data_IF_851534899665
#
_entry.id   IF_851534899665
#
_cell.length_a   1.000
_cell.length_b   1.000
_cell.length_c   1.000
_cell.angle_alpha   90.00
_cell.angle_beta   90.00
_cell.angle_gamma   90.00
#
_symmetry.space_group_name_H-M   'P 1'
#
loop_
_entity.id
_entity.type
_entity.pdbx_description
1 polymer ?
#
# COMPACT_ATOMS: atom_id res chain seq x y z
N UNK A 1 -3.27 16.98 -36.70
CA UNK A 1 -3.61 17.80 -35.34
C UNK A 1 -3.85 15.95 -34.28
N UNK A 2 -3.17 16.30 -33.12
CA UNK A 2 -3.40 15.07 -31.89
C UNK A 2 -4.47 15.37 -31.43
N UNK A 3 -5.41 14.42 -31.14
CA UNK A 3 -6.63 14.46 -30.25
C UNK A 3 -6.92 15.60 -29.56
N UNK A 4 -7.89 16.11 -29.68
CA UNK A 4 -7.84 17.05 -28.49
C UNK A 4 -8.05 16.59 -27.33
N UNK A 5 -8.18 15.30 -26.84
CA UNK A 5 -8.92 14.33 -25.25
C UNK A 5 -7.53 13.26 -25.30
N UNK A 6 -7.00 13.32 -24.19
CA UNK A 6 -6.57 12.30 -23.67
C UNK A 6 -7.26 11.05 -24.14
N UNK A 7 -6.71 9.58 -24.23
CA UNK A 7 -7.53 8.76 -24.56
C UNK A 7 -7.98 8.14 -23.32
N UNK A 8 -9.39 7.95 -22.63
CA UNK A 8 -9.99 7.49 -22.22
C UNK A 8 -9.03 6.53 -21.20
N UNK A 9 -8.84 7.33 -19.91
CA UNK A 9 -7.77 5.53 -19.19
C UNK A 9 -9.02 5.44 -18.07
N UNK A 10 -8.63 4.36 -17.12
CA UNK A 10 -9.08 4.36 -15.70
C UNK A 10 -7.96 3.72 -15.24
N UNK A 11 -8.26 3.94 -13.82
CA UNK A 11 -7.07 3.17 -12.65
C UNK A 11 -7.88 2.06 -11.50
N UNK A 12 -7.87 0.95 -11.49
CA UNK A 12 -8.28 0.08 -10.41
C UNK A 12 -6.96 -0.04 -9.40
N UNK A 13 -7.57 0.20 -8.23
CA UNK A 13 -6.78 0.11 -6.91
C UNK A 13 -7.70 -1.51 -6.21
N UNK A 14 -6.50 -2.12 -5.72
CA UNK A 14 -6.94 -3.18 -4.96
C UNK A 14 -5.91 -2.88 -3.71
N UNK A 15 -6.32 -2.69 -2.48
CA UNK A 15 -5.99 -2.51 -1.53
C UNK A 15 -6.50 -3.67 -0.83
N UNK A 16 -5.23 -3.74 -0.39
CA UNK A 16 -5.41 -5.71 0.75
C UNK A 16 -4.22 -5.49 1.99
N UNK A 17 -5.15 -5.91 3.00
CA UNK A 17 -4.37 -6.14 4.48
C UNK A 17 -4.39 -7.55 4.88
N UNK A 18 -3.22 -7.86 5.00
CA UNK A 18 -2.77 -9.23 5.84
C UNK A 18 -2.24 -9.39 7.49
N UNK A 19 -3.07 -10.03 8.18
CA UNK A 19 -2.66 -9.92 9.69
C UNK A 19 -1.70 -10.78 9.91
N UNK A 20 -0.93 -10.39 10.66
CA UNK A 20 0.46 -10.24 11.11
C UNK A 20 0.70 -11.17 11.68
N UNK A 21 -0.28 -11.88 12.23
CA UNK A 21 0.05 -12.86 12.84
C UNK A 21 -0.27 -14.13 12.11
N UNK A 22 -0.58 -13.97 10.81
CA UNK A 22 -0.44 -14.96 9.87
C UNK A 22 0.46 -14.96 8.72
N UNK A 23 1.29 -14.05 8.84
CA UNK A 23 2.38 -13.82 7.79
C UNK A 23 3.58 -14.64 8.08
N UNK A 24 4.08 -15.27 7.42
CA UNK A 24 5.31 -16.37 7.34
C UNK A 24 6.22 -15.22 7.52
N UNK A 25 7.29 -15.57 8.96
CA UNK A 25 8.44 -15.06 8.58
C UNK A 25 9.30 -14.75 7.39
N UNK A 26 9.10 -16.38 6.72
CA UNK A 26 10.08 -16.46 5.34
C UNK A 26 9.53 -15.27 4.32
N UNK A 27 8.40 -15.05 4.74
CA UNK A 27 7.43 -14.58 3.30
C UNK A 27 8.45 -13.17 2.92
N UNK A 28 8.86 -12.93 1.64
CA UNK A 28 9.76 -12.17 0.76
C UNK A 28 8.63 -10.77 0.32
N UNK A 29 8.93 -9.46 0.26
CA UNK A 29 8.56 -8.60 -0.53
C UNK A 29 8.23 -9.06 -2.22
N UNK A 30 9.35 -9.83 -2.55
CA UNK A 30 9.34 -10.55 -3.91
C UNK A 30 8.32 -11.09 -4.15
N UNK A 31 8.03 -12.44 -3.39
CA UNK A 31 6.83 -13.53 -3.67
C UNK A 31 5.44 -12.77 -3.54
N UNK A 32 5.58 -11.92 -2.43
CA UNK A 32 4.41 -10.97 -2.28
C UNK A 32 3.68 -9.92 -3.58
N UNK A 33 5.06 -9.68 -3.93
CA UNK A 33 4.64 -8.70 -5.44
C UNK A 33 4.20 -9.74 -6.50
N UNK A 34 5.41 -10.88 -6.66
CA UNK A 34 4.93 -11.57 -7.84
C UNK A 34 3.49 -12.23 -7.65
N UNK A 35 3.02 -12.57 -6.90
CA UNK A 35 1.54 -12.80 -6.60
C UNK A 35 0.82 -12.15 -7.03
N UNK A 36 0.57 -10.68 -6.34
CA UNK A 36 0.08 -9.53 -6.73
C UNK A 36 0.28 -9.39 -8.54
N UNK A 37 1.05 -9.57 -8.80
CA UNK A 37 1.35 -9.14 -10.33
C UNK A 37 0.46 -10.04 -10.99
N UNK A 38 0.69 -11.56 -10.53
CA UNK A 38 0.06 -12.62 -11.19
C UNK A 38 -1.76 -12.41 -11.25
N UNK A 39 -2.06 -11.92 -10.55
CA UNK A 39 -3.61 -11.41 -10.62
C UNK A 39 -3.85 -10.55 -12.32
N UNK A 40 -2.66 -9.83 -12.34
CA UNK A 40 -3.06 -8.68 -13.25
C UNK A 40 -2.59 -9.59 -14.93
N UNK A 41 -2.05 -10.46 -14.93
CA UNK A 41 -1.75 -11.17 -16.47
C UNK A 41 -2.69 -11.64 -17.03
N UNK A 42 -3.87 -11.53 -17.36
CA UNK A 42 -4.51 -11.87 -18.21
C UNK A 42 -4.81 -11.14 -19.34
N UNK A 43 -4.36 -10.00 -19.83
CA UNK A 43 -4.12 -9.35 -21.28
C UNK A 43 -2.79 -9.31 -21.62
N UNK A 44 -2.58 -9.50 -22.81
CA UNK A 44 -1.37 -9.12 -23.40
C UNK A 44 -0.81 -7.76 -23.40
N UNK A 45 -1.91 -6.71 -23.35
CA UNK A 45 -2.28 -5.08 -23.57
C UNK A 45 -0.65 -4.63 -22.94
N UNK A 46 -0.42 -4.29 -24.32
CA UNK A 46 0.58 -3.23 -24.08
C UNK A 46 0.66 -1.87 -23.46
N UNK A 47 -0.55 -1.45 -23.22
CA UNK A 47 -0.82 -0.54 -22.84
C UNK A 47 -1.28 -0.40 -21.22
N UNK A 48 -0.76 -1.31 -20.41
CA UNK A 48 -1.57 -1.83 -18.88
C UNK A 48 -0.23 -1.20 -18.01
N UNK A 49 -0.40 -0.42 -17.07
CA UNK A 49 0.59 -0.30 -16.44
C UNK A 49 0.27 -0.80 -14.84
N UNK A 50 1.01 -1.47 -14.23
CA UNK A 50 0.59 -2.15 -12.86
C UNK A 50 1.74 -0.94 -11.83
N UNK A 51 1.25 -0.88 -10.68
CA UNK A 51 2.32 -0.47 -9.74
C UNK A 51 1.15 -1.19 -8.68
N UNK A 52 2.90 -1.59 -7.82
CA UNK A 52 2.48 -2.37 -6.19
C UNK A 52 3.13 -1.62 -5.57
N UNK A 53 2.54 -1.25 -4.37
CA UNK A 53 2.99 -0.91 -2.85
C UNK A 53 3.00 -1.59 -1.84
N UNK A 54 3.67 -1.91 -0.93
CA UNK A 54 3.57 -2.67 0.16
C UNK A 54 4.24 -2.18 1.46
N UNK A 55 3.21 -1.50 2.22
CA UNK A 55 3.84 -1.52 3.60
C UNK A 55 3.11 -2.24 4.81
N UNK A 56 4.10 -2.18 5.83
CA UNK A 56 3.88 -2.38 7.16
C UNK A 56 3.98 -1.58 8.59
N UNK A 57 2.88 -2.38 9.07
CA UNK A 57 2.26 -1.74 10.23
C UNK A 57 2.77 -2.78 11.52
N UNK A 58 3.71 -2.09 12.53
CA UNK A 58 4.21 -2.54 13.67
C UNK A 58 4.14 -1.58 14.52
N UNK A 59 3.80 -2.15 16.09
CA UNK A 59 3.67 -1.71 16.67
C UNK A 59 4.86 -1.88 17.74
N UNK A 60 5.38 -0.54 18.69
CA UNK A 60 6.62 -0.75 19.62
C UNK A 60 5.79 -0.27 21.06
N UNK A 61 6.28 -1.05 21.95
CA UNK A 61 6.44 -0.81 23.60
C UNK A 61 7.56 -0.10 23.35
N UNK A 62 7.93 1.12 24.25
CA UNK A 62 8.80 1.61 24.84
C UNK A 62 8.39 2.09 26.25
N UNK A 63 10.03 2.50 26.68
CA UNK A 63 9.73 3.06 28.10
C UNK A 63 11.11 4.09 28.43
N UNK A 64 10.56 5.55 28.83
CA UNK A 64 11.57 6.56 28.20
C UNK A 64 10.80 7.93 28.76
N UNK A 65 11.06 8.95 28.43
CA UNK A 65 10.70 10.52 28.90
C UNK A 65 9.99 10.79 27.74
N UNK A 66 9.82 12.04 28.13
CA UNK A 66 9.22 13.50 27.00
C UNK A 66 9.85 13.46 25.56
N UNK A 67 9.20 12.96 24.63
CA UNK A 67 10.03 13.04 23.43
C UNK A 67 10.63 11.86 22.79
N UNK A 68 10.44 10.64 23.49
CA UNK A 68 10.77 9.17 23.22
C UNK A 68 10.01 9.03 22.03
N UNK A 69 8.62 9.16 21.71
CA UNK A 69 8.30 8.48 20.53
C UNK A 69 9.24 9.60 19.12
N UNK A 70 9.51 10.73 18.92
CA UNK A 70 10.17 11.54 18.07
C UNK A 70 11.11 11.14 18.44
N UNK A 71 12.06 10.26 19.33
CA UNK A 71 13.46 9.78 18.62
C UNK A 71 13.18 8.32 18.11
N UNK A 72 12.11 7.55 18.56
CA UNK A 72 12.04 6.61 17.70
C UNK A 72 11.83 6.73 16.68
N UNK A 73 10.92 7.56 15.98
CA UNK A 73 10.39 8.37 14.46
C UNK A 73 12.02 8.39 14.18
N UNK A 74 13.14 9.14 14.47
CA UNK A 74 14.72 9.65 14.14
C UNK A 74 15.06 8.64 13.87
N UNK A 75 14.93 7.68 14.84
CA UNK A 75 15.63 6.04 14.06
C UNK A 75 14.77 5.14 13.40
N UNK A 76 13.61 4.84 13.54
CA UNK A 76 12.77 3.68 12.17
C UNK A 76 13.26 4.71 10.65
N UNK A 77 12.93 6.19 11.01
CA UNK A 77 13.27 6.85 9.25
C UNK A 77 15.42 6.97 9.32
N UNK A 78 16.20 6.38 10.15
CA UNK A 78 16.95 6.05 9.82
C UNK A 78 17.68 4.86 9.04
N UNK A 79 16.14 3.96 9.42
CA UNK A 79 16.41 2.25 8.73
C UNK A 79 15.26 1.99 7.63
N UNK A 80 14.60 2.79 7.34
CA UNK A 80 13.48 3.32 6.62
C UNK A 80 12.69 4.66 6.34
N UNK A 81 13.75 5.56 5.09
CA UNK A 81 12.83 6.82 5.31
C UNK A 81 11.62 6.95 4.71
N UNK A 82 10.98 6.17 4.63
CA UNK A 82 9.33 6.47 4.68
C UNK A 82 8.59 6.21 6.04
N UNK A 83 9.03 5.50 7.04
CA UNK A 83 8.61 5.16 8.08
C UNK A 83 7.92 6.52 8.98
N UNK A 84 6.99 6.38 9.42
CA UNK A 84 5.86 7.19 10.06
C UNK A 84 5.19 6.81 11.13
N UNK A 85 4.94 7.74 12.12
CA UNK A 85 4.27 7.09 13.11
C UNK A 85 2.34 7.40 12.49
N UNK A 86 2.00 6.17 12.98
CA UNK A 86 0.22 6.21 12.71
C UNK A 86 -0.25 7.11 13.56
N UNK A 87 -0.05 7.90 14.03
CA UNK A 87 -0.63 8.70 15.56
C UNK A 87 -1.01 8.27 16.46
N UNK A 88 -0.03 8.89 17.52
CA UNK A 88 -0.73 8.98 19.11
C UNK A 88 -0.52 10.66 19.27
N UNK A 89 -2.02 10.73 18.89
CA UNK A 89 -2.22 12.55 19.32
C UNK A 89 -2.63 12.49 20.96
N UNK A 90 -2.10 11.45 21.90
CA UNK A 90 -2.17 11.69 23.38
C UNK A 90 -0.89 12.00 24.16
N UNK A 91 -0.43 13.59 24.11
CA UNK A 91 0.45 13.97 24.72
C UNK A 91 -0.37 13.35 26.60
N UNK A 92 0.06 12.45 26.90
CA UNK A 92 0.27 12.24 28.27
C UNK A 92 1.59 11.90 28.91
N UNK A 93 2.22 12.10 30.14
CA UNK A 93 3.52 12.50 30.65
C UNK A 93 4.01 10.40 31.01
N UNK A 94 3.10 9.54 30.24
CA UNK A 94 3.73 8.12 30.38
C UNK A 94 5.09 7.61 30.46
N UNK A 95 6.08 7.27 31.47
CA UNK A 95 7.15 6.94 30.71
C UNK A 95 7.00 5.70 29.87
N UNK A 96 6.28 5.06 29.91
CA UNK A 96 6.17 3.70 29.36
C UNK A 96 4.77 3.65 28.27
N UNK A 97 4.96 3.58 26.87
CA UNK A 97 3.68 3.90 25.85
C UNK A 97 4.08 2.76 24.53
N UNK A 98 2.83 3.13 23.79
CA UNK A 98 3.13 2.04 22.76
C UNK A 98 2.79 2.60 21.26
N UNK A 99 3.45 2.86 20.40
CA UNK A 99 3.40 3.45 19.47
C UNK A 99 3.40 2.30 17.97
N UNK A 100 2.49 2.83 17.18
CA UNK A 100 2.60 2.51 15.63
C UNK A 100 3.33 3.43 15.15
N UNK A 101 4.21 2.46 14.05
CA UNK A 101 4.61 2.83 12.80
C UNK A 101 4.70 2.34 11.86
N UNK A 102 4.37 2.86 10.69
CA UNK A 102 4.36 2.30 9.21
C UNK A 102 5.54 2.50 8.56
N UNK A 103 6.14 1.92 7.73
CA UNK A 103 6.77 1.85 6.60
C UNK A 103 6.32 1.25 5.34
N UNK A 104 7.48 1.94 4.23
CA UNK A 104 7.35 1.07 2.68
C UNK A 104 8.18 -0.10 2.90
N UNK A 105 8.00 -1.43 2.48
CA UNK A 105 9.03 -2.34 2.11
C UNK A 105 9.63 -2.14 0.89
N UNK A 106 9.07 -0.95 -0.11
CA UNK A 106 9.41 -1.23 -1.48
C UNK A 106 11.15 -0.90 -1.85
N UNK A 107 11.90 -0.34 -0.69
CA UNK A 107 12.95 0.22 -0.50
C UNK A 107 14.25 -1.10 -0.65
N UNK A 108 13.56 -2.89 -0.42
CA UNK A 108 14.48 -3.47 -1.03
C UNK A 108 13.22 -4.89 -1.32
N UNK A 109 13.36 -5.72 -2.47
CA UNK A 109 13.00 -6.59 -2.47
C UNK A 109 13.10 -8.02 -2.05
N UNK A 110 14.01 -8.20 -1.25
CA UNK A 110 14.31 -9.29 -0.46
C UNK A 110 14.47 -9.33 0.43
N UNK A 111 13.97 -8.03 1.00
CA UNK A 111 13.20 -8.01 2.65
C UNK A 111 12.04 -8.92 2.85
N UNK A 112 12.62 -9.79 4.39
CA UNK A 112 10.89 -10.45 4.76
C UNK A 112 9.94 -9.34 5.14
N UNK A 113 8.53 -9.43 4.74
CA UNK A 113 7.52 -8.62 5.24
C UNK A 113 7.57 -8.72 6.38
N UNK A 114 7.45 -10.09 7.07
CA UNK A 114 7.35 -10.21 8.71
C UNK A 114 8.63 -9.39 9.70
N UNK A 115 9.42 -9.02 8.68
CA UNK A 115 10.76 -8.42 9.84
C UNK A 115 10.73 -6.85 10.16
N UNK A 116 10.88 -6.80 11.61
CA UNK A 116 10.56 -5.48 12.31
C UNK A 116 12.14 -5.07 12.59
N UNK A 117 12.30 -3.67 12.04
CA UNK A 117 13.40 -2.41 12.61
C UNK A 117 13.69 -2.89 13.63
N UNK A 118 14.54 -2.89 14.08
CA UNK A 118 15.03 -2.74 16.07
C UNK A 118 15.12 -1.73 15.70
N UNK A 119 14.45 -0.98 16.62
CA UNK A 119 14.56 0.86 16.95
C UNK A 119 15.38 0.82 18.34
N UNK A 120 16.81 1.67 18.08
CA UNK A 120 17.23 2.50 19.71
C UNK A 120 17.35 3.72 19.67
N UNK A 121 17.27 3.87 20.36
CA UNK A 121 17.51 5.78 20.93
C UNK A 121 17.72 5.57 21.74
N UNK A 122 18.63 6.91 21.98
CA UNK A 122 19.24 7.32 23.51
C UNK A 122 17.97 7.64 24.13
N UNK A 123 18.18 7.21 25.52
CA UNK A 123 17.24 7.16 26.41
C UNK A 123 16.07 6.93 26.56
N UNK A 124 15.26 5.78 25.44
CA UNK A 124 14.30 5.36 25.09
C UNK A 124 15.01 3.63 25.05
N UNK A 125 13.80 2.83 26.00
CA UNK A 125 13.71 1.53 26.26
C UNK A 125 13.09 0.94 25.18
N UNK A 126 13.34 0.17 24.20
CA UNK A 126 12.94 -0.58 23.12
C UNK A 126 12.38 -1.78 23.93
N UNK A 127 10.56 -2.48 24.32
CA UNK A 127 10.16 -3.46 24.66
C UNK A 127 10.04 -4.09 23.96
N UNK A 128 8.48 -4.82 23.83
CA UNK A 128 8.35 -6.22 22.57
C UNK A 128 7.87 -4.86 21.10
N UNK A 129 8.41 -5.33 20.31
CA UNK A 129 7.56 -4.99 18.65
C UNK A 129 6.72 -6.20 18.44
N UNK A 130 5.52 -6.01 18.24
CA UNK A 130 4.73 -6.43 17.11
C UNK A 130 3.89 -6.23 15.72
N UNK A 131 4.00 -7.38 14.68
CA UNK A 131 3.55 -6.76 13.37
C UNK A 131 2.19 -6.50 13.54
N UNK A 132 1.64 -5.50 13.09
CA UNK A 132 0.07 -5.27 13.17
C UNK A 132 -0.46 -5.93 11.94
N UNK A 133 -0.30 -5.33 10.36
CA UNK A 133 -0.34 -5.91 9.76
C UNK A 133 0.45 -5.41 7.90
N UNK A 134 0.15 -6.22 7.47
CA UNK A 134 1.32 -5.62 5.98
C UNK A 134 -0.30 -5.46 4.88
N UNK A 135 -0.02 -4.12 4.31
CA UNK A 135 -1.12 -3.64 3.47
C UNK A 135 0.26 -3.57 1.65
N UNK A 136 -1.28 -4.10 0.98
CA UNK A 136 -0.43 -4.34 -0.32
C UNK A 136 -1.61 -3.39 -0.74
N UNK A 137 -1.09 -2.23 -1.87
CA UNK A 137 -1.50 -1.82 -2.91
C UNK A 137 -1.32 -2.08 -4.08
N UNK A 138 -2.23 -2.50 -4.79
CA UNK A 138 -2.08 -2.79 -6.52
C UNK A 138 -2.98 -1.69 -7.26
N UNK A 139 -1.99 -1.10 -8.04
CA UNK A 139 -2.70 -0.24 -8.70
C UNK A 139 -2.61 -0.68 -10.15
N UNK A 140 -3.51 -0.64 -10.94
CA UNK A 140 -3.72 -1.17 -12.77
C UNK A 140 -4.46 0.15 -13.18
N UNK A 141 -3.50 0.47 -14.14
CA UNK A 141 -4.29 1.48 -14.90
C UNK A 141 -4.31 1.27 -16.47
N UNK A 142 -5.62 1.21 -17.21
CA UNK A 142 -6.07 0.76 -18.58
C UNK A 142 -6.69 1.71 -19.26
N UNK A 143 -6.42 1.53 -20.56
CA UNK A 143 -7.13 2.37 -21.54
C UNK A 143 -8.52 1.56 -21.36
N UNK A 144 -9.70 2.47 -21.41
CA UNK A 144 -11.23 1.83 -21.30
C UNK A 144 -11.93 2.79 -20.31
N UNK A 145 -12.97 3.13 -20.57
CA UNK A 145 -14.12 3.23 -19.68
C UNK A 145 -15.05 2.90 -18.64
N UNK A 146 -16.03 2.73 -18.03
CA UNK A 146 -16.68 2.34 -17.11
C UNK A 146 -17.29 0.89 -17.73
N UNK A 147 -17.44 0.65 -18.63
CA UNK A 147 -17.84 -0.67 -18.59
C UNK A 147 -16.54 -1.45 -18.50
N UNK A 148 -15.32 -1.47 -18.74
CA UNK A 148 -13.73 -2.46 -18.90
C UNK A 148 -13.80 -2.33 -17.73
N UNK A 149 -13.59 -1.14 -16.80
CA UNK A 149 -13.00 -1.50 -15.08
C UNK A 149 -14.48 -1.88 -14.26
N UNK A 150 -15.51 -2.09 -14.83
CA UNK A 150 -16.52 -3.41 -14.01
C UNK A 150 -16.27 -4.41 -14.22
N UNK A 151 -15.74 -4.64 -15.78
CA UNK A 151 -15.45 -6.08 -15.99
C UNK A 151 -13.99 -6.78 -15.28
N UNK A 152 -13.35 -5.93 -15.18
CA UNK A 152 -12.34 -6.06 -14.11
C UNK A 152 -12.53 -6.46 -12.76
N UNK A 153 -13.43 -5.59 -12.16
CA UNK A 153 -13.94 -5.72 -10.50
C UNK A 153 -14.87 -6.67 -10.51
N UNK A 154 -15.21 -6.96 -11.78
CA UNK A 154 -16.34 -8.38 -11.52
C UNK A 154 -15.87 -9.61 -11.92
N UNK A 155 -14.44 -9.55 -12.03
CA UNK A 155 -14.00 -10.29 -12.89
C UNK A 155 -12.32 -11.02 -12.34
N UNK A 156 -11.54 -10.87 -12.66
CA UNK A 156 -9.94 -11.01 -12.28
C UNK A 156 -9.69 -10.01 -10.97
N UNK A 157 -9.99 -9.12 -10.71
CA UNK A 157 -9.78 -8.03 -9.80
C UNK A 157 -10.82 -7.59 -8.68
N UNK A 158 -11.86 -8.86 -8.85
CA UNK A 158 -12.86 -9.03 -7.69
C UNK A 158 -12.46 -9.56 -6.26
N UNK A 159 -13.09 -8.54 -5.40
CA UNK A 159 -12.77 -9.23 -3.99
C UNK A 159 -12.62 -10.54 -3.75
N UNK A 160 -13.47 -11.86 -3.98
CA UNK A 160 -12.98 -13.02 -3.72
C UNK A 160 -12.10 -13.62 -4.67
N UNK A 161 -12.00 -13.19 -5.78
CA UNK A 161 -10.90 -13.87 -6.85
C UNK A 161 -9.31 -13.45 -6.52
N UNK A 162 -9.25 -12.24 -5.88
CA UNK A 162 -8.22 -11.56 -5.46
C UNK A 162 -7.53 -12.45 -4.05
N UNK A 163 -8.72 -12.29 -3.17
CA UNK A 163 -8.41 -13.19 -1.86
C UNK A 163 -8.04 -14.66 -1.92
N UNK A 164 -8.77 -15.18 -3.22
CA UNK A 164 -8.28 -16.95 -2.92
C UNK A 164 -6.91 -16.82 -3.96
N UNK A 165 -6.91 -15.90 -5.11
CA UNK A 165 -5.36 -16.16 -5.56
C UNK A 165 -4.49 -15.62 -4.61
N UNK A 166 -4.59 -14.68 -3.81
CA UNK A 166 -3.46 -14.42 -2.78
C UNK A 166 -3.66 -15.74 -1.77
N UNK A 167 -4.66 -15.78 -1.12
CA UNK A 167 -4.21 -16.63 -0.04
C UNK A 167 -3.94 -18.55 -0.63
N UNK A 168 -3.96 -18.39 -2.12
CA UNK A 168 -3.44 -19.85 -2.72
C UNK A 168 -1.89 -19.51 -2.95
N UNK A 169 -1.31 -18.47 -3.57
CA UNK A 169 -0.26 -17.89 -4.11
C UNK A 169 0.75 -17.76 -2.91
N UNK A 170 0.18 -17.38 -1.83
CA UNK A 170 1.09 -16.93 -0.52
C UNK A 170 0.90 -18.12 0.69
N UNK A 171 0.41 -19.03 0.71
CA UNK A 171 -0.02 -19.91 1.53
C UNK A 171 -0.92 -19.64 2.54
N UNK A 172 -1.79 -18.33 2.81
CA UNK A 172 -2.12 -17.56 3.77
C UNK A 172 -3.59 -17.76 3.83
N UNK A 173 -4.16 -18.18 5.13
CA UNK A 173 -5.70 -18.25 5.66
C UNK A 173 -6.32 -16.49 5.02
N UNK A 174 -7.47 -17.32 4.24
CA UNK A 174 -8.74 -16.01 3.70
C UNK A 174 -9.18 -15.44 4.57
N UNK A 175 -9.18 -16.04 5.61
CA UNK A 175 -9.89 -15.15 7.08
C UNK A 175 -8.61 -14.10 7.59
N UNK A 176 -7.21 -14.24 7.18
CA UNK A 176 -6.45 -13.45 7.36
C UNK A 176 -6.43 -12.46 6.56
N UNK A 177 -7.09 -12.39 5.55
CA UNK A 177 -6.91 -11.27 4.36
C UNK A 177 -7.86 -10.52 4.19
N UNK A 178 -7.87 -9.12 4.29
CA UNK A 178 -9.14 -8.10 3.90
C UNK A 178 -8.33 -6.99 2.41
N UNK A 179 -9.78 -7.50 1.75
CA UNK A 179 -9.50 -6.88 0.30
C UNK A 179 -10.85 -5.83 -0.23
N UNK A 180 -10.06 -5.19 -0.65
CA UNK A 180 -11.22 -4.13 -1.30
C UNK A 180 -10.72 -3.16 -2.94
N UNK A 181 -11.02 -3.59 -4.04
CA UNK A 181 -11.42 -2.90 -5.39
C UNK A 181 -12.03 -1.65 -5.61
N UNK A 182 -11.45 -1.05 -5.73
CA UNK A 182 -12.17 0.54 -6.65
C UNK A 182 -11.40 1.21 -8.17
N UNK A 183 -12.44 1.98 -8.58
CA UNK A 183 -11.90 2.08 -9.93
C UNK A 183 -11.85 3.63 -9.77
N UNK A 184 -10.84 4.25 -10.07
CA UNK A 184 -10.75 6.04 -10.71
C UNK A 184 -10.51 6.02 -11.90
N UNK A 185 -11.58 7.08 -12.16
CA UNK A 185 -11.67 8.11 -13.46
C UNK A 185 -11.10 9.35 -13.39
N UNK A 186 -9.95 9.29 -14.47
CA UNK A 186 -9.32 10.87 -14.62
C UNK A 186 -10.49 11.81 -14.65
N UNK A 187 -11.05 13.17 -14.12
CA UNK A 187 -11.58 14.48 -14.31
C UNK A 187 -12.10 15.16 -15.65
N UNK A 188 -13.12 15.03 -16.06
CA UNK A 188 -13.00 15.51 -17.29
C UNK A 188 -12.34 16.40 -17.57
N UNK A 189 -12.19 16.52 -18.45
CA UNK A 189 -11.31 18.08 -19.22
C UNK A 189 -12.20 19.38 -19.19
N UNK A 190 -11.59 20.22 -19.22
CA UNK A 190 -12.61 21.49 -18.87
C UNK A 190 -13.10 21.76 -19.78
N UNK A 191 -13.94 22.45 -20.37
CA UNK A 191 -14.97 22.62 -21.65
C UNK A 191 -13.84 23.73 -22.47
N UNK A 192 -13.72 23.45 -23.61
CA UNK A 192 -12.65 24.51 -24.33
C UNK A 192 -13.22 25.44 -24.47
N UNK A 193 -12.67 26.63 -24.43
CA UNK A 193 -13.30 27.98 -24.67
C UNK A 193 -13.66 28.48 -25.82
N UNK A 194 -14.98 28.96 -25.90
CA UNK A 194 -15.13 29.69 -27.45
C UNK A 194 -14.46 30.31 -27.81
N UNK A 195 -14.42 29.95 -29.65
CA UNK A 195 -13.83 30.72 -30.58
C UNK A 195 -13.74 31.91 -30.13
N UNK A 196 -12.85 32.45 -30.40
CA UNK A 196 -12.55 34.37 -30.21
C UNK A 196 -12.99 35.00 -31.06
N UNK A 197 -13.65 35.87 -31.07
CA UNK A 197 -14.33 36.79 -32.03
C UNK A 197 -13.60 37.28 -33.59
N UNK A 198 -14.07 37.20 -34.07
CA UNK A 198 -13.19 37.78 -35.84
C UNK A 198 -12.25 39.02 -34.84
N UNK A 199 -11.18 39.33 -35.35
CA UNK A 199 -10.41 40.99 -35.23
C UNK A 199 -11.09 41.57 -35.98
N UNK A 200 -11.73 42.70 -35.82
CA UNK A 200 -11.96 44.39 -36.48
C UNK A 200 -10.79 44.89 -37.32
#
# INVERSE_FOLDING_TARGET
PPPPFAPKQFTVDVDMAVDGSAVDKSLTVEQMTATMMSLTVADNDTSTTSTISITQDFTVDYDGDEGSVEKLVVACQAISPSCVPSTSRRRALLQSGSTTFTRSLSDSNTMEVAEIPKLEAEGVSVGKSTLRNVNVKLSLTKQGGAEEANVLLGGSLSTEKVRLGVSAGLNLDESALSVESSSIFPPMPPPSLPPSPPSL
#
